data_IF_088455954619
#
_entry.id   IF_088455954619
#
_cell.length_a   1.000
_cell.length_b   1.000
_cell.length_c   1.000
_cell.angle_alpha   90.00
_cell.angle_beta   90.00
_cell.angle_gamma   90.00
#
_symmetry.space_group_name_H-M   'P 1'
#
loop_
_entity.id
_entity.type
_entity.pdbx_description
1 polymer ?
#
# COMPACT_ATOMS: atom_id res chain seq x y z
N UNK A 1 -36.97 -3.11 -2.35
CA UNK A 1 -35.73 -3.42 -3.38
C UNK A 1 -34.37 -3.71 -2.13
N UNK A 2 -34.34 -4.64 -1.90
CA UNK A 2 -32.69 -4.61 -1.28
C UNK A 2 -31.93 -4.19 -1.86
N UNK A 3 -30.95 -2.57 -1.62
CA UNK A 3 -30.21 -2.26 -2.05
C UNK A 3 -29.23 -3.33 -2.40
N UNK A 4 -28.60 -3.87 -4.04
CA UNK A 4 -27.06 -4.33 -3.81
C UNK A 4 -26.06 -3.74 -3.40
N UNK A 5 -25.60 -3.80 -2.49
CA UNK A 5 -24.33 -2.91 -1.67
C UNK A 5 -23.40 -3.50 -3.09
N UNK A 6 -22.88 -2.85 -4.23
CA UNK A 6 -21.79 -2.93 -4.90
C UNK A 6 -20.46 -3.00 -4.18
N UNK A 7 -19.51 -3.62 -3.60
CA UNK A 7 -18.26 -3.93 -3.43
C UNK A 7 -17.35 -2.97 -4.55
N UNK A 8 -16.97 -1.81 -4.24
CA UNK A 8 -16.04 -1.04 -4.93
C UNK A 8 -14.59 -1.18 -4.30
N UNK A 9 -13.73 -1.13 -5.46
CA UNK A 9 -12.19 -1.38 -5.22
C UNK A 9 -11.66 -0.24 -5.85
N UNK A 10 -10.92 0.67 -4.85
CA UNK A 10 -10.06 1.46 -5.91
C UNK A 10 -9.06 1.53 -5.87
N UNK A 11 -8.09 1.46 -7.04
CA UNK A 11 -6.72 1.07 -7.14
C UNK A 11 -6.15 2.30 -7.20
N UNK A 12 -4.73 3.13 -6.96
CA UNK A 12 -4.46 4.02 -6.72
C UNK A 12 -2.53 4.18 -7.09
N UNK A 13 -2.05 5.04 -8.02
CA UNK A 13 -0.39 4.61 -7.84
C UNK A 13 0.27 5.91 -7.77
N UNK A 14 0.82 5.54 -6.85
CA UNK A 14 1.66 6.65 -6.71
C UNK A 14 3.06 6.60 -6.98
N UNK A 15 3.76 5.94 -7.78
CA UNK A 15 4.74 5.65 -8.41
C UNK A 15 5.40 6.87 -8.83
N UNK A 16 6.49 7.04 -9.12
CA UNK A 16 6.80 8.25 -9.75
C UNK A 16 6.68 9.52 -9.17
N UNK A 17 5.87 9.88 -8.36
CA UNK A 17 5.96 10.60 -7.48
C UNK A 17 7.64 10.95 -6.88
N UNK A 18 7.89 12.21 -6.90
CA UNK A 18 9.63 12.70 -6.11
C UNK A 18 9.39 12.67 -4.63
N UNK A 19 8.07 12.01 -3.91
CA UNK A 19 8.37 11.42 -2.67
C UNK A 19 10.08 11.67 -1.77
N UNK A 20 10.50 10.62 -2.07
CA UNK A 20 12.10 10.07 -1.64
C UNK A 20 13.13 11.47 -1.76
N UNK A 21 12.46 12.15 -2.81
CA UNK A 21 13.16 13.25 -3.32
C UNK A 21 13.26 14.99 -2.77
N UNK A 22 12.21 14.94 -1.87
CA UNK A 22 11.93 15.70 -0.92
C UNK A 22 12.62 16.05 -0.14
N UNK A 23 13.52 17.42 -0.15
CA UNK A 23 14.74 17.69 0.89
C UNK A 23 13.98 19.31 1.38
N UNK A 24 13.62 19.33 2.48
CA UNK A 24 13.42 20.73 3.05
C UNK A 24 15.04 21.22 3.88
N UNK A 25 15.97 21.02 3.91
CA UNK A 25 17.16 21.00 4.59
C UNK A 25 17.61 19.93 5.74
N UNK A 26 17.05 19.35 5.93
CA UNK A 26 17.70 18.00 6.64
C UNK A 26 17.72 16.48 6.18
N UNK A 27 17.50 16.41 5.04
CA UNK A 27 17.88 15.46 4.27
C UNK A 27 16.61 15.00 3.68
N UNK A 28 16.56 13.80 3.14
CA UNK A 28 15.36 13.28 2.28
C UNK A 28 15.05 11.85 2.63
N UNK A 29 13.89 11.75 2.96
CA UNK A 29 12.62 10.65 3.80
C UNK A 29 13.56 9.51 4.04
N UNK A 30 13.49 8.50 4.82
CA UNK A 30 14.30 7.33 5.04
C UNK A 30 12.78 6.77 4.80
N UNK A 31 11.12 7.28 4.75
CA UNK A 31 9.70 6.30 4.15
C UNK A 31 8.91 7.51 3.84
N UNK A 32 7.99 6.78 3.30
CA UNK A 32 6.71 7.60 2.71
C UNK A 32 5.73 6.52 2.44
N UNK A 33 4.76 7.60 3.42
CA UNK A 33 3.42 6.55 3.88
C UNK A 33 1.89 7.34 3.71
N UNK A 34 1.10 6.42 3.67
CA UNK A 34 -0.92 7.45 3.72
C UNK A 34 -0.76 7.82 5.41
N UNK A 35 -1.21 9.19 5.50
CA UNK A 35 -1.83 9.33 6.76
C UNK A 35 -3.46 9.15 6.62
N UNK A 36 -3.63 8.39 6.94
CA UNK A 36 -4.82 7.89 7.52
C UNK A 36 -5.63 7.28 6.27
N UNK A 37 -5.79 5.52 6.67
CA UNK A 37 -6.54 4.58 5.98
C UNK A 37 -8.34 3.85 6.50
N UNK A 38 -8.89 5.27 6.62
CA UNK A 38 -9.98 5.08 6.89
C UNK A 38 -11.12 5.05 5.32
N UNK A 39 -10.69 4.89 4.71
CA UNK A 39 -11.56 4.46 3.34
C UNK A 39 -10.99 2.83 2.89
N UNK A 40 -12.17 2.04 2.92
CA UNK A 40 -12.52 0.48 3.13
C UNK A 40 -11.66 0.57 1.13
N UNK A 41 -10.98 -0.67 1.30
CA UNK A 41 -10.84 -1.38 -0.16
C UNK A 41 -10.31 -0.53 -1.15
N UNK A 42 -9.43 -0.08 -0.43
CA UNK A 42 -8.13 1.11 -1.27
C UNK A 42 -6.89 0.07 -1.46
N UNK A 43 -6.35 0.30 -2.80
CA UNK A 43 -4.82 -0.48 -3.31
C UNK A 43 -4.40 0.52 -3.86
N UNK A 44 -3.22 1.48 -2.71
CA UNK A 44 -2.05 1.89 -3.23
C UNK A 44 -0.45 1.64 -3.55
N UNK A 45 0.15 1.80 -4.41
CA UNK A 45 1.27 1.63 -5.01
C UNK A 45 2.49 2.09 -4.88
N UNK A 46 3.12 2.15 -4.09
CA UNK A 46 4.29 3.54 -3.64
C UNK A 46 5.77 2.72 -4.02
N UNK A 47 6.79 3.68 -4.79
CA UNK A 47 7.75 3.21 -4.97
C UNK A 47 8.47 3.04 -3.64
N UNK A 48 9.39 1.86 -3.09
CA UNK A 48 10.48 1.37 -2.79
C UNK A 48 11.37 2.47 -2.71
N UNK A 49 12.42 3.12 -1.49
CA UNK A 49 13.52 4.62 -1.53
C UNK A 49 14.07 3.97 -2.16
N UNK A 50 14.39 2.43 -2.16
CA UNK A 50 15.70 2.24 -3.22
C UNK A 50 15.43 1.60 -4.76
N UNK A 51 14.01 2.38 -5.00
CA UNK A 51 13.31 2.27 -6.33
C UNK A 51 13.96 0.63 -6.90
N UNK A 52 14.30 -0.50 -5.88
CA UNK A 52 14.33 -1.57 -6.09
C UNK A 52 13.01 -2.98 -5.72
N UNK A 53 11.55 -1.83 -6.14
CA UNK A 53 10.53 -3.03 -5.82
C UNK A 53 9.35 -1.72 -5.70
N UNK A 54 8.07 -2.21 -5.19
CA UNK A 54 7.17 -1.48 -4.84
C UNK A 54 6.37 -2.01 -3.43
N UNK A 55 6.16 -0.84 -2.85
CA UNK A 55 5.42 -1.30 -1.04
C UNK A 55 3.88 -1.07 -1.64
N UNK A 56 3.22 -1.89 -1.51
CA UNK A 56 1.34 -1.74 -1.67
C UNK A 56 0.99 -1.70 -0.35
N UNK A 57 0.24 -0.44 -0.16
CA UNK A 57 -0.75 -0.11 0.87
C UNK A 57 -1.92 -0.37 0.61
N UNK A 58 -2.71 -1.36 1.46
CA UNK A 58 -4.23 -2.10 0.96
C UNK A 58 -4.66 -1.95 2.24
N UNK A 59 -6.32 -2.24 2.24
CA UNK A 59 -7.08 -2.01 3.03
C UNK A 59 -8.42 -2.59 2.41
N UNK A 60 -9.04 -3.76 3.25
CA UNK A 60 -10.02 -4.57 3.32
C UNK A 60 -11.11 -4.96 4.25
N UNK A 61 -11.53 -5.61 4.20
CA UNK A 61 -12.32 -5.81 5.51
C UNK A 61 -11.44 -6.74 6.05
N UNK A 62 -11.74 -6.90 7.45
CA UNK A 62 -11.22 -8.18 8.28
C UNK A 62 -11.32 -9.16 7.95
N UNK A 63 -11.64 -9.71 7.12
CA UNK A 63 -12.66 -11.11 6.85
C UNK A 63 -11.38 -11.13 5.45
N UNK A 64 -11.56 -10.68 4.21
CA UNK A 64 -10.71 -10.57 3.32
C UNK A 64 -9.32 -10.18 3.40
N UNK A 65 -9.35 -9.18 4.65
CA UNK A 65 -7.50 -9.31 4.69
C UNK A 65 -7.07 -10.61 5.32
N UNK A 66 -8.10 -11.14 6.27
CA UNK A 66 -7.33 -12.95 6.56
C UNK A 66 -7.09 -13.66 5.26
N UNK A 67 -8.49 -13.79 4.41
CA UNK A 67 -8.02 -14.32 3.55
C UNK A 67 -6.86 -14.07 2.40
N UNK A 68 -6.61 -12.70 2.18
CA UNK A 68 -5.44 -12.07 1.32
C UNK A 68 -4.12 -12.43 2.38
N UNK A 69 -3.92 -12.54 2.95
CA UNK A 69 -2.78 -12.77 3.86
C UNK A 69 -2.71 -13.99 3.90
N UNK A 70 -3.41 -14.89 3.84
CA UNK A 70 -3.10 -16.38 4.20
C UNK A 70 -2.52 -16.82 2.49
N UNK A 71 -2.92 -16.34 1.26
CA UNK A 71 -2.82 -16.57 0.37
C UNK A 71 -1.88 -17.27 -0.17
N UNK A 72 -1.40 -18.22 -0.78
CA UNK A 72 0.04 -18.56 -0.55
C UNK A 72 0.70 -18.46 -1.94
N UNK A 73 -0.21 -17.90 -2.92
CA UNK A 73 -0.01 -17.38 -4.45
C UNK A 73 0.72 -15.96 -4.05
N UNK A 74 0.30 -15.30 -3.37
CA UNK A 74 0.67 -13.99 -3.28
C UNK A 74 2.03 -13.75 -2.10
N UNK A 75 1.80 -14.68 -1.39
CA UNK A 75 2.63 -14.78 -0.31
C UNK A 75 4.35 -15.81 -1.31
N UNK A 76 4.01 -16.17 -2.24
CA UNK A 76 5.28 -16.53 -3.02
C UNK A 76 5.96 -15.32 -4.16
N UNK A 77 5.04 -14.11 -3.70
CA UNK A 77 5.92 -13.00 -4.72
C UNK A 77 6.44 -11.43 -3.72
N UNK A 78 5.36 -12.02 -2.37
CA UNK A 78 5.16 -10.86 -1.58
C UNK A 78 5.31 -10.86 0.09
N UNK A 79 5.91 -9.86 0.44
CA UNK A 79 6.35 -10.06 1.77
C UNK A 79 4.93 -9.15 2.28
N UNK A 80 4.16 -9.40 3.32
CA UNK A 80 3.22 -8.97 4.21
C UNK A 80 4.45 -7.74 5.22
N UNK A 81 3.50 -6.62 5.30
CA UNK A 81 4.49 -5.65 6.09
C UNK A 81 5.81 -5.62 6.75
N UNK A 82 6.65 -5.59 5.43
CA UNK A 82 8.08 -5.78 5.99
C UNK A 82 8.66 -4.41 6.80
N UNK A 83 9.71 -4.81 6.83
CA UNK A 83 10.58 -3.27 8.12
C UNK A 83 10.54 -2.51 6.98
N UNK A 84 10.61 -1.11 7.45
CA UNK A 84 11.43 -0.20 6.72
C UNK A 84 13.21 -0.06 7.08
N UNK A 85 13.35 -0.18 6.04
CA UNK A 85 15.56 -0.05 6.02
C UNK A 85 15.57 1.13 6.20
N UNK A 86 16.17 2.06 7.00
CA UNK A 86 17.21 2.79 6.86
C UNK A 86 18.30 3.05 6.15
#
# INVERSE_FOLDING_TARGET
MKDQEIETYTCTSWRRFPFYEADFGWGKPSWVSFAGFSVKNVVCFVDKRDCNGIEIWLTLSEESMALFESNPELLAYASLNPRVTY
#
